data_IF_532349788513
#
_entry.id   IF_532349788513
#
_cell.length_a   1.000
_cell.length_b   1.000
_cell.length_c   1.000
_cell.angle_alpha   90.00
_cell.angle_beta   90.00
_cell.angle_gamma   90.00
#
_symmetry.space_group_name_H-M   'P 1'
#
loop_
_entity.id
_entity.type
_entity.pdbx_description
1 polymer ?
#
# COMPACT_ATOMS: atom_id res chain seq x y z
N UNK A 1 -16.80 -19.23 -48.83
CA UNK A 1 -16.00 -19.31 -47.91
C UNK A 1 -15.55 -18.35 -46.53
N UNK A 2 -16.10 -19.02 -45.75
CA UNK A 2 -15.99 -18.27 -44.27
C UNK A 2 -14.29 -17.84 -44.64
N UNK A 3 -14.38 -16.13 -44.25
CA UNK A 3 -12.83 -15.80 -43.39
C UNK A 3 -12.68 -15.99 -41.71
N UNK A 4 -12.05 -16.81 -41.55
CA UNK A 4 -11.62 -16.76 -40.05
C UNK A 4 -10.68 -15.96 -39.45
N UNK A 5 -11.57 -14.85 -38.42
CA UNK A 5 -11.27 -14.00 -37.87
C UNK A 5 -9.68 -14.42 -37.08
N UNK A 6 -8.46 -14.22 -37.50
CA UNK A 6 -7.41 -14.37 -36.39
C UNK A 6 -7.52 -13.49 -35.47
N UNK A 7 -8.28 -13.95 -34.06
CA UNK A 7 -7.84 -13.10 -33.01
C UNK A 7 -6.92 -13.34 -32.30
N UNK A 8 -5.65 -12.66 -32.65
CA UNK A 8 -4.52 -12.79 -31.78
C UNK A 8 -4.92 -11.95 -30.10
N UNK A 9 -4.89 -12.82 -29.70
CA UNK A 9 -4.81 -13.20 -27.81
C UNK A 9 -3.56 -12.32 -28.00
N UNK A 10 -3.56 -10.73 -27.83
CA UNK A 10 -2.47 -9.70 -27.46
C UNK A 10 -3.15 -10.10 -25.72
N UNK A 11 -1.90 -10.66 -25.24
CA UNK A 11 -2.02 -10.79 -23.46
C UNK A 11 -1.50 -9.24 -23.56
N UNK A 12 -2.91 -8.46 -23.33
CA UNK A 12 -2.61 -6.82 -22.25
C UNK A 12 -1.94 -7.36 -21.08
N UNK A 13 -0.79 -7.31 -21.19
CA UNK A 13 0.25 -7.00 -19.77
C UNK A 13 -0.79 -5.61 -19.05
N UNK A 14 -1.49 -5.87 -18.63
CA UNK A 14 -2.45 -4.75 -17.49
C UNK A 14 -0.75 -4.11 -16.34
N UNK A 15 -0.34 -3.22 -17.09
CA UNK A 15 0.65 -2.82 -16.29
C UNK A 15 0.17 -2.46 -15.07
N UNK A 16 0.28 -3.29 -13.86
CA UNK A 16 0.00 -3.36 -12.50
C UNK A 16 0.41 -2.19 -11.63
N UNK A 17 -0.68 -0.79 -11.49
CA UNK A 17 -0.53 0.20 -11.07
C UNK A 17 -0.26 0.18 -9.41
N UNK A 18 1.02 0.12 -9.03
CA UNK A 18 1.69 -0.27 -8.04
C UNK A 18 0.87 0.52 -6.71
N UNK A 19 0.40 1.70 -7.05
CA UNK A 19 -0.33 2.42 -6.50
C UNK A 19 -1.61 1.86 -5.70
N UNK A 20 -2.17 1.68 -6.56
CA UNK A 20 -3.44 1.04 -6.76
C UNK A 20 -3.71 -0.29 -6.02
N UNK A 21 -2.51 -0.81 -6.28
CA UNK A 21 -2.62 -2.27 -5.13
C UNK A 21 -2.44 -2.40 -3.76
N UNK A 22 -1.66 -1.34 -3.61
CA UNK A 22 -1.20 -0.90 -1.93
C UNK A 22 -2.65 -0.13 -1.57
N UNK A 23 -2.99 0.51 -2.30
CA UNK A 23 -4.57 1.45 -1.89
C UNK A 23 -5.36 0.70 -1.76
N UNK A 24 -5.22 -0.35 -2.20
CA UNK A 24 -6.92 -1.66 -2.55
C UNK A 24 -6.54 -2.26 -0.78
N UNK A 25 -5.61 -2.55 -0.44
CA UNK A 25 -4.58 -3.16 1.05
C UNK A 25 -5.61 -2.16 1.75
N UNK A 26 -4.91 -0.68 2.02
CA UNK A 26 -5.76 -0.12 3.01
C UNK A 26 -6.72 0.30 2.69
N UNK A 27 -7.55 0.69 2.01
CA UNK A 27 -9.35 1.00 1.52
C UNK A 27 -10.12 -0.08 2.06
N UNK A 28 -10.27 -0.54 3.69
CA UNK A 28 -11.39 -1.62 3.48
C UNK A 28 -12.40 -0.82 3.67
N UNK A 29 -12.95 0.50 4.36
CA UNK A 29 -14.24 0.81 4.10
C UNK A 29 -14.88 1.20 3.11
N UNK A 30 -16.67 0.85 3.31
CA UNK A 30 -16.83 0.54 2.27
C UNK A 30 -17.52 2.31 1.57
N UNK A 31 -17.43 3.57 2.83
CA UNK A 31 -17.70 4.57 3.04
C UNK A 31 -16.19 5.17 2.23
N UNK A 32 -16.27 5.69 0.66
CA UNK A 32 -15.27 6.53 -0.03
C UNK A 32 -14.42 7.29 0.32
N UNK A 33 -15.26 8.39 1.34
CA UNK A 33 -15.12 9.55 1.83
C UNK A 33 -13.73 8.88 2.90
N UNK A 34 -13.71 7.43 3.71
CA UNK A 34 -12.64 7.21 4.03
C UNK A 34 -11.42 6.32 3.63
N UNK A 35 -11.57 6.29 2.52
CA UNK A 35 -10.67 6.16 1.84
C UNK A 35 -9.27 6.32 1.76
N UNK A 36 -8.06 6.59 1.90
CA UNK A 36 -6.96 7.13 1.58
C UNK A 36 -6.56 7.59 0.27
N UNK A 37 -6.39 8.53 -0.71
CA UNK A 37 -5.84 8.90 -2.19
C UNK A 37 -4.35 8.44 -1.84
N UNK A 38 -3.57 8.01 -3.10
CA UNK A 38 -2.26 8.39 -3.40
C UNK A 38 -1.57 8.97 -2.41
N UNK A 39 -2.13 10.58 -2.64
CA UNK A 39 -1.12 11.94 -2.21
C UNK A 39 -1.31 11.33 -0.15
N UNK A 40 -2.04 11.30 0.18
CA UNK A 40 -2.47 11.22 1.56
C UNK A 40 -1.50 9.92 2.03
N UNK A 41 -1.55 8.72 1.23
CA UNK A 41 -1.02 7.95 1.43
C UNK A 41 0.86 8.55 1.45
N UNK A 42 1.45 9.06 0.51
CA UNK A 42 2.37 9.32 0.51
C UNK A 42 2.74 10.15 1.86
N UNK A 43 2.42 10.81 2.29
CA UNK A 43 2.62 11.54 3.48
C UNK A 43 2.28 10.81 4.63
N UNK A 44 1.90 9.79 4.76
CA UNK A 44 1.84 8.46 5.63
C UNK A 44 3.32 8.41 6.52
N UNK A 45 3.82 8.35 5.37
CA UNK A 45 5.45 7.69 5.14
C UNK A 45 5.96 8.76 5.58
N UNK A 46 5.86 10.28 5.32
CA UNK A 46 6.91 11.47 5.67
C UNK A 46 6.55 11.59 7.33
N UNK A 47 5.77 11.30 7.94
CA UNK A 47 6.19 11.19 9.40
C UNK A 47 4.66 10.58 10.29
N UNK A 48 5.28 10.31 10.98
CA UNK A 48 4.29 9.45 12.08
C UNK A 48 3.07 10.46 12.68
N UNK A 49 1.94 10.20 12.19
CA UNK A 49 0.64 10.46 12.86
C UNK A 49 0.06 9.43 14.00
N UNK A 50 -0.22 9.89 15.11
CA UNK A 50 -0.72 9.03 15.74
C UNK A 50 -2.42 8.76 15.24
N UNK A 51 -3.26 9.85 14.73
CA UNK A 51 -4.15 9.50 14.61
C UNK A 51 -4.48 8.42 13.22
N UNK A 52 -3.59 8.50 12.95
CA UNK A 52 -3.34 7.58 11.53
C UNK A 52 -2.69 5.90 11.80
N UNK A 53 -2.95 5.91 13.39
CA UNK A 53 -2.28 4.44 13.85
C UNK A 53 -3.19 3.58 13.12
N UNK A 54 -4.70 3.34 13.24
CA UNK A 54 -5.60 2.32 12.17
C UNK A 54 -4.68 2.12 10.88
N UNK A 55 -4.29 3.01 10.18
CA UNK A 55 -3.85 2.77 8.78
C UNK A 55 -2.33 1.74 8.94
N UNK A 56 -1.36 2.41 9.63
CA UNK A 56 -0.06 1.94 9.88
C UNK A 56 -0.14 0.49 10.59
N UNK A 57 -1.00 0.46 11.86
CA UNK A 57 -1.04 -1.22 11.97
C UNK A 57 -1.33 -2.05 10.98
N UNK A 58 -2.81 -1.85 9.65
CA UNK A 58 -2.60 -2.98 9.09
C UNK A 58 -1.34 -2.58 7.41
N UNK A 59 -1.30 -1.92 7.35
CA UNK A 59 0.10 -1.65 6.48
C UNK A 59 1.10 -2.99 7.32
N UNK A 60 1.53 -2.53 8.34
CA UNK A 60 2.64 -3.99 9.37
C UNK A 60 2.29 -5.15 9.66
N UNK A 61 0.60 -5.28 9.47
CA UNK A 61 0.02 -6.42 10.11
C UNK A 61 -0.29 -7.21 8.83
N UNK A 62 -1.66 -6.72 7.82
CA UNK A 62 -2.08 -7.00 6.87
C UNK A 62 -1.89 -7.24 5.14
N UNK A 63 -0.73 -6.21 4.99
CA UNK A 63 -0.44 -5.92 3.92
C UNK A 63 0.73 -7.02 3.62
N UNK A 64 0.60 -7.82 2.46
CA UNK A 64 2.22 -8.37 2.09
C UNK A 64 3.24 -7.86 1.83
N UNK A 65 4.60 -8.01 2.28
CA UNK A 65 5.34 -7.16 2.08
C UNK A 65 6.01 -6.74 0.93
N UNK A 66 5.78 -7.88 -0.06
CA UNK A 66 6.11 -7.75 -1.35
C UNK A 66 5.13 -6.64 -1.80
N UNK A 67 4.00 -5.91 -1.38
CA UNK A 67 3.39 -4.97 -2.43
C UNK A 67 3.50 -3.72 -1.07
N UNK A 68 3.91 -3.63 -0.05
CA UNK A 68 4.79 -2.42 1.06
C UNK A 68 6.12 -2.48 0.28
N UNK A 69 7.05 -3.45 0.02
CA UNK A 69 8.25 -2.72 -0.50
C UNK A 69 8.09 -2.34 -2.02
N UNK A 70 7.20 -2.78 -2.98
CA UNK A 70 7.06 -2.78 -4.41
C UNK A 70 6.41 -0.94 -4.10
N UNK A 71 5.52 -0.77 -3.32
CA UNK A 71 5.31 1.51 -3.36
C UNK A 71 6.29 1.85 -2.52
N UNK A 72 7.12 1.20 -1.91
CA UNK A 72 7.98 2.24 -1.42
C UNK A 72 9.07 2.42 -2.05
N UNK A 73 9.47 1.31 -2.95
CA UNK A 73 10.37 1.16 -4.15
C UNK A 73 10.16 1.85 -5.26
N UNK A 74 8.63 2.21 -5.71
CA UNK A 74 8.20 2.50 -6.56
C UNK A 74 8.07 4.41 -6.77
N UNK A 75 8.06 4.54 -5.34
CA UNK A 75 7.39 6.38 -4.68
C UNK A 75 8.85 6.97 -4.20
N UNK A 76 9.74 6.10 -4.12
CA UNK A 76 11.19 6.59 -3.80
C UNK A 76 11.48 7.11 -2.25
N UNK A 77 10.43 6.22 -1.41
CA UNK A 77 10.57 6.51 0.17
C UNK A 77 11.69 6.18 0.59
N UNK A 78 11.79 6.49 1.36
CA UNK A 78 13.16 6.49 2.33
C UNK A 78 12.92 5.19 3.44
N UNK A 79 13.58 4.01 3.49
CA UNK A 79 13.03 3.20 4.21
C UNK A 79 13.18 3.19 5.70
N UNK A 80 14.05 4.48 6.31
CA UNK A 80 14.33 4.58 7.13
C UNK A 80 12.68 5.31 7.89
N UNK A 81 12.01 6.14 7.18
CA UNK A 81 11.34 6.25 7.55
C UNK A 81 9.96 5.60 7.87
N UNK A 82 9.67 4.39 7.49
CA UNK A 82 9.21 3.73 7.35
C UNK A 82 9.48 2.70 8.59
N UNK A 83 11.02 2.35 8.44
CA UNK A 83 11.63 1.98 9.66
C UNK A 83 11.37 2.46 11.29
N UNK A 84 11.19 4.04 11.78
CA UNK A 84 11.08 5.05 12.39
C UNK A 84 9.43 4.77 12.61
N UNK A 85 8.24 5.16 11.94
CA UNK A 85 7.04 5.04 11.75
C UNK A 85 6.72 3.74 12.73
N UNK A 86 7.49 2.10 12.18
CA UNK A 86 7.06 1.28 12.98
C UNK A 86 7.41 1.24 14.25
N UNK A 87 8.85 1.84 14.50
CA UNK A 87 8.59 2.13 16.12
C UNK A 87 8.17 2.85 17.10
N UNK A 88 7.66 4.23 16.37
CA UNK A 88 7.19 5.00 16.58
C UNK A 88 5.29 4.64 17.12
N UNK A 89 4.93 3.90 16.14
CA UNK A 89 3.58 2.77 16.24
C UNK A 89 3.52 1.77 17.65
N UNK A 90 5.20 1.32 17.71
CA UNK A 90 5.10 0.04 18.56
C UNK A 90 5.52 1.20 20.06
N UNK A 91 5.77 1.54 19.86
CA UNK A 91 6.62 2.69 21.51
C UNK A 91 5.00 3.23 21.86
N UNK A 92 4.39 3.99 20.84
CA UNK A 92 3.45 4.94 21.52
C UNK A 92 1.76 4.79 21.24
N UNK A 93 1.94 3.24 20.85
CA UNK A 93 0.41 2.59 21.45
C UNK A 93 0.65 1.23 22.10
N UNK A 94 -0.56 0.26 22.20
CA UNK A 94 -0.50 -0.84 23.05
C UNK A 94 -0.68 -1.62 21.69
N UNK A 95 -0.78 -1.68 20.80
CA UNK A 95 -1.44 -2.33 19.36
C UNK A 95 -0.44 -3.27 18.75
N UNK A 96 -0.69 -4.89 18.99
CA UNK A 96 0.53 -5.63 18.35
C UNK A 96 0.79 -5.44 17.37
N UNK A 97 1.80 -5.65 16.80
CA UNK A 97 2.65 -4.72 15.48
C UNK A 97 3.22 -5.66 15.02
N UNK A 98 3.10 -6.51 13.69
CA UNK A 98 4.44 -7.69 13.47
C UNK A 98 5.68 -6.71 12.99
N UNK A 99 6.78 -7.98 13.25
CA UNK A 99 7.65 -7.04 12.96
C UNK A 99 8.27 -6.71 11.60
N UNK A 100 8.77 -5.61 11.34
CA UNK A 100 9.18 -4.97 10.21
C UNK A 100 10.63 -4.55 11.10
N UNK A 101 11.43 -5.80 10.04
CA UNK A 101 13.16 -5.67 9.68
C UNK A 101 13.31 -5.48 8.44
#
# INVERSE_FOLDING_TARGET
MMQRYNSKNRRIVSKTNLNRKFLAFCNWSFAKEKHLKEQETLVLFDSFDIEKSPFYIRIFNEMPRTVLEDFITHNNIDKSKVINIYKELKQNTSYRVNDYE
#
